data_IF_821305834733
#
_entry.id   IF_821305834733
#
_cell.length_a   1.000
_cell.length_b   1.000
_cell.length_c   1.000
_cell.angle_alpha   90.00
_cell.angle_beta   90.00
_cell.angle_gamma   90.00
#
_symmetry.space_group_name_H-M   'P 1'
#
loop_
_entity.id
_entity.type
_entity.pdbx_description
1 polymer ?
#
# COMPACT_ATOMS: atom_id res chain seq x y z
N UNK A 1 -15.00 7.94 4.58
CA UNK A 1 -15.23 6.71 4.60
C UNK A 1 -14.94 5.84 2.95
N UNK A 2 -14.30 5.24 2.13
CA UNK A 2 -14.94 4.87 1.09
C UNK A 2 -15.52 3.85 0.92
N UNK A 3 -16.98 4.08 0.06
CA UNK A 3 -18.22 3.49 -0.24
C UNK A 3 -17.58 2.06 -0.98
N UNK A 4 -18.42 0.81 -0.54
CA UNK A 4 -17.57 -0.60 -1.15
C UNK A 4 -17.81 -0.22 -2.67
N UNK A 5 -19.15 0.14 -3.12
CA UNK A 5 -19.66 0.29 -4.64
C UNK A 5 -18.36 0.73 -5.46
N UNK A 6 -18.01 2.04 -4.83
CA UNK A 6 -17.07 3.37 -5.59
C UNK A 6 -15.39 2.32 -5.70
N UNK A 7 -15.23 1.95 -4.44
CA UNK A 7 -13.97 0.98 -4.12
C UNK A 7 -13.90 0.17 -5.23
N UNK A 8 -15.13 -1.20 -5.55
CA UNK A 8 -15.54 -1.94 -6.58
C UNK A 8 -15.39 -1.47 -7.62
N UNK A 9 -16.14 -0.50 -8.16
CA UNK A 9 -15.83 0.41 -9.75
C UNK A 9 -14.50 0.65 -9.99
N UNK A 10 -13.92 0.89 -8.91
CA UNK A 10 -12.20 1.50 -9.37
C UNK A 10 -11.46 0.13 -9.52
N UNK A 11 -11.65 -0.39 -8.55
CA UNK A 11 -11.03 -2.17 -8.71
C UNK A 11 -11.50 -2.49 -9.90
N UNK A 12 -12.73 -2.73 -10.54
CA UNK A 12 -13.03 -3.27 -11.55
C UNK A 12 -12.30 -2.63 -12.79
N UNK A 13 -12.56 -1.28 -12.79
CA UNK A 13 -11.11 -0.01 -14.03
C UNK A 13 -10.09 -0.69 -13.87
N UNK A 14 -9.51 -0.70 -13.00
CA UNK A 14 -8.09 -1.41 -12.58
C UNK A 14 -7.76 -2.35 -12.85
N UNK A 15 -8.47 -3.29 -13.06
CA UNK A 15 -8.34 -4.96 -13.43
C UNK A 15 -8.32 -4.91 -15.24
N UNK A 16 -9.29 -4.09 -15.30
CA UNK A 16 -9.78 -3.89 -16.92
C UNK A 16 -8.32 -4.10 -17.45
N UNK A 17 -7.90 -2.32 -16.88
CA UNK A 17 -6.29 -1.35 -17.12
C UNK A 17 -5.29 -2.47 -17.48
N UNK A 18 -5.39 -3.59 -16.10
CA UNK A 18 -4.08 -4.09 -15.73
C UNK A 18 -4.52 -5.76 -15.75
N UNK A 19 -4.80 -6.48 -17.05
CA UNK A 19 -5.46 -7.87 -16.62
C UNK A 19 -4.41 -8.42 -15.90
N UNK A 20 -5.39 -9.54 -14.96
CA UNK A 20 -4.46 -10.67 -13.68
C UNK A 20 -3.65 -11.51 -14.60
N UNK A 21 -2.06 -11.70 -14.32
CA UNK A 21 -1.24 -13.16 -14.52
C UNK A 21 -1.61 -14.32 -13.51
N UNK A 22 -2.47 -14.97 -13.84
CA UNK A 22 -2.81 -15.94 -12.85
C UNK A 22 -2.04 -17.29 -12.43
N UNK A 23 -0.49 -16.49 -13.07
CA UNK A 23 0.88 -18.02 -12.78
C UNK A 23 1.08 -17.46 -11.84
N UNK A 24 0.93 -16.04 -10.68
CA UNK A 24 1.35 -15.85 -9.32
C UNK A 24 0.35 -15.72 -8.39
N UNK A 25 0.55 -16.78 -7.20
CA UNK A 25 -0.40 -16.93 -6.19
C UNK A 25 -1.29 -15.50 -5.37
N UNK A 26 0.33 -14.74 -5.88
CA UNK A 26 0.25 -13.18 -4.86
C UNK A 26 -0.69 -12.30 -6.05
N UNK A 27 -0.50 -12.31 -6.68
CA UNK A 27 -0.58 -11.48 -8.02
C UNK A 27 -1.85 -10.85 -8.26
N UNK A 28 -3.34 -11.30 -7.51
CA UNK A 28 -4.13 -10.40 -6.74
C UNK A 28 -4.45 -9.39 -5.65
N UNK A 29 -3.69 -10.01 -4.79
CA UNK A 29 -3.20 -9.21 -3.19
C UNK A 29 -2.06 -7.67 -3.49
N UNK A 30 -1.47 -8.50 -4.52
CA UNK A 30 -0.10 -7.05 -5.34
C UNK A 30 -1.41 -5.79 -6.32
N UNK A 31 -2.29 -6.75 -7.08
CA UNK A 31 -3.28 -5.73 -7.76
C UNK A 31 -4.34 -5.06 -6.93
N UNK A 32 -4.38 -5.40 -5.88
CA UNK A 32 -5.26 -4.56 -5.08
C UNK A 32 -4.66 -3.63 -4.54
N UNK A 33 -3.77 -4.25 -3.82
CA UNK A 33 -2.76 -3.09 -3.63
C UNK A 33 -1.93 -1.98 -4.28
N UNK A 34 -1.79 -2.45 -5.39
CA UNK A 34 -1.85 -1.27 -6.08
C UNK A 34 -2.86 -0.08 -6.56
N UNK A 35 -4.10 -0.90 -6.76
CA UNK A 35 -5.24 -0.28 -7.00
C UNK A 35 -5.94 0.64 -6.12
N UNK A 36 -5.57 0.05 -4.64
CA UNK A 36 -5.67 0.90 -3.69
C UNK A 36 -5.00 1.92 -3.42
N UNK A 37 -3.67 1.61 -3.71
CA UNK A 37 -2.49 3.37 -3.31
C UNK A 37 -2.57 3.87 -4.88
N UNK A 38 -3.12 3.57 -5.88
CA UNK A 38 -3.34 4.77 -6.95
C UNK A 38 -4.39 5.43 -6.71
N UNK A 39 -5.58 4.89 -6.10
CA UNK A 39 -6.81 5.58 -5.64
C UNK A 39 -7.00 6.41 -4.57
N UNK A 40 -6.07 5.99 -3.71
CA UNK A 40 -6.19 6.46 -2.13
C UNK A 40 -4.93 6.93 -1.74
N UNK A 41 -3.81 7.57 -2.47
CA UNK A 41 -2.67 8.01 -1.93
C UNK A 41 -2.89 8.66 -0.29
N UNK A 42 -2.25 7.76 0.52
CA UNK A 42 -2.31 8.88 1.80
C UNK A 42 -0.90 8.87 2.70
N UNK A 43 -1.16 10.14 2.92
CA UNK A 43 0.24 10.47 3.85
C UNK A 43 -0.20 10.96 5.45
N UNK A 44 -0.08 10.73 5.93
CA UNK A 44 -0.83 11.20 7.37
C UNK A 44 0.36 12.11 7.79
N UNK A 45 -0.31 13.29 8.29
CA UNK A 45 0.11 14.22 9.18
C UNK A 45 1.94 14.27 10.03
N UNK A 46 1.51 12.60 10.28
CA UNK A 46 2.70 12.50 11.01
C UNK A 46 4.14 11.59 9.98
N UNK A 47 3.47 10.81 9.08
CA UNK A 47 4.26 10.80 7.70
C UNK A 47 4.90 11.63 7.25
N UNK A 48 4.00 12.61 6.90
CA UNK A 48 4.77 14.33 6.71
C UNK A 48 5.87 14.65 7.22
N UNK A 49 5.47 14.31 8.72
CA UNK A 49 6.69 15.17 9.94
C UNK A 49 7.82 14.31 9.95
N UNK A 50 7.81 12.60 9.81
CA UNK A 50 8.44 11.83 9.97
C UNK A 50 9.51 12.15 8.31
N UNK A 51 8.96 12.72 7.04
CA UNK A 51 9.62 12.77 6.53
C UNK A 51 10.81 14.27 6.50
N UNK A 52 9.54 15.43 7.08
CA UNK A 52 10.89 16.69 7.20
C UNK A 52 11.60 16.49 8.45
N UNK A 53 11.25 15.51 9.28
CA UNK A 53 12.57 15.39 9.75
C UNK A 53 14.35 14.89 9.79
N UNK A 54 13.33 13.94 8.58
CA UNK A 54 14.97 12.99 7.76
C UNK A 54 15.29 14.21 6.80
N UNK A 55 14.92 14.89 6.03
CA UNK A 55 15.06 16.01 5.48
C UNK A 55 16.36 17.30 6.27
N UNK A 56 15.64 17.33 7.38
CA UNK A 56 16.36 18.38 8.11
C UNK A 56 17.32 17.72 8.87
N UNK A 57 17.56 16.42 9.15
CA UNK A 57 19.06 15.59 9.50
C UNK A 57 19.99 15.28 8.15
N UNK A 58 19.15 16.23 7.09
CA UNK A 58 20.47 15.35 5.70
C UNK A 58 20.24 17.34 5.41
N UNK A 59 20.40 18.49 6.35
CA UNK A 59 20.91 19.80 5.65
C UNK A 59 21.84 19.78 5.58
N UNK A 60 22.15 20.66 4.70
CA UNK A 60 23.86 20.97 4.29
C UNK A 60 23.96 19.98 3.56
N UNK A 61 23.47 18.77 2.87
CA UNK A 61 24.23 17.70 2.33
C UNK A 61 24.11 18.19 0.34
N UNK A 62 24.34 17.76 0.13
CA UNK A 62 24.59 17.49 -1.67
C UNK A 62 23.25 17.13 -1.90
N UNK A 63 22.35 17.57 -2.67
CA UNK A 63 21.68 16.79 -3.44
C UNK A 63 21.84 15.66 -4.07
N UNK A 64 22.91 15.18 -4.26
CA UNK A 64 23.25 13.99 -4.96
C UNK A 64 23.16 12.68 -3.92
N UNK A 65 23.80 13.12 -2.58
CA UNK A 65 23.98 12.22 -1.44
C UNK A 65 22.22 12.17 -0.53
N UNK A 66 21.46 13.21 -0.45
CA UNK A 66 20.50 13.22 -0.11
C UNK A 66 19.83 12.14 -0.80
N UNK A 67 19.36 12.23 -1.98
CA UNK A 67 18.97 11.25 -2.85
C UNK A 67 19.10 9.95 -2.90
N UNK A 68 20.89 9.35 -2.75
CA UNK A 68 21.03 8.58 -2.34
C UNK A 68 20.88 7.79 -1.14
N UNK A 69 19.98 8.55 -0.03
CA UNK A 69 19.40 7.87 1.16
C UNK A 69 18.30 7.96 1.15
N UNK A 70 17.54 8.71 0.60
CA UNK A 70 15.91 9.19 0.28
C UNK A 70 15.26 8.22 -0.75
N UNK A 71 15.88 7.97 -1.62
CA UNK A 71 15.18 6.54 -2.92
C UNK A 71 15.14 5.89 -2.61
N UNK A 72 16.43 5.11 -1.56
CA UNK A 72 15.88 3.61 -0.65
C UNK A 72 15.14 3.48 0.79
N UNK A 73 15.09 4.45 1.14
CA UNK A 73 14.06 4.78 2.45
C UNK A 73 12.69 5.04 1.56
N UNK A 74 12.41 5.27 0.52
CA UNK A 74 10.80 5.39 -0.20
C UNK A 74 10.77 4.45 -0.55
N UNK A 75 11.35 3.26 -0.90
CA UNK A 75 11.89 2.37 -1.66
C UNK A 75 10.65 1.18 -0.40
N UNK A 76 11.84 1.29 0.61
CA UNK A 76 11.49 0.69 1.67
C UNK A 76 10.16 0.84 2.55
N UNK A 77 9.86 2.11 2.52
CA UNK A 77 8.47 2.31 2.91
C UNK A 77 7.77 2.06 2.14
N UNK A 78 7.71 1.71 0.78
CA UNK A 78 6.61 1.19 0.00
C UNK A 78 6.33 -0.42 0.13
N UNK A 79 7.68 -1.07 0.37
CA UNK A 79 8.04 -2.26 0.55
C UNK A 79 6.65 -2.64 1.49
N UNK A 80 7.26 -1.92 2.56
CA UNK A 80 6.66 -2.34 3.94
C UNK A 80 5.46 -2.18 4.09
N UNK A 81 4.50 -1.34 3.12
CA UNK A 81 3.37 -0.42 3.35
C UNK A 81 2.63 -1.61 2.45
N UNK A 82 2.93 -2.02 1.09
CA UNK A 82 2.86 -3.31 1.13
C UNK A 82 2.82 -4.31 1.29
N UNK A 83 3.45 -4.88 1.81
CA UNK A 83 3.28 -6.03 2.92
C UNK A 83 2.54 -6.16 3.81
N UNK A 84 2.41 -4.77 4.71
CA UNK A 84 1.01 -4.82 5.92
C UNK A 84 -0.09 -4.68 4.75
N UNK A 85 -0.65 -4.04 4.19
CA UNK A 85 -1.51 -4.21 3.31
C UNK A 85 -1.74 -5.50 2.78
N UNK A 86 -1.06 -6.36 2.65
CA UNK A 86 -1.54 -7.98 2.08
C UNK A 86 -1.82 -8.69 3.22
N UNK A 87 -0.77 -8.56 4.33
CA UNK A 87 -1.04 -8.96 5.14
C UNK A 87 -1.97 -8.78 6.37
N UNK A 88 -2.95 -7.83 6.07
CA UNK A 88 -3.86 -7.27 6.45
C UNK A 88 -5.21 -7.50 5.94
N UNK A 89 -5.29 -8.04 4.82
CA UNK A 89 -6.45 -8.67 4.12
C UNK A 89 -6.10 -10.46 4.18
N UNK A 90 -4.70 -10.68 4.57
CA UNK A 90 -5.01 -12.38 4.52
C UNK A 90 -5.69 -12.54 6.08
N UNK A 91 -5.23 -11.73 7.19
CA UNK A 91 -5.63 -11.73 8.83
C UNK A 91 -7.38 -11.04 8.74
N UNK A 92 -7.60 -10.05 7.91
CA UNK A 92 -8.57 -9.60 8.00
C UNK A 92 -9.91 -10.78 7.62
N UNK A 93 -9.17 -11.35 6.21
CA UNK A 93 -10.16 -12.88 5.61
C UNK A 93 -10.10 -14.10 6.40
N UNK A 94 -8.60 -14.13 7.28
CA UNK A 94 -9.13 -15.53 8.31
C UNK A 94 -10.30 -14.97 9.06
N UNK A 95 -9.99 -14.07 9.84
CA UNK A 95 -10.79 -13.58 11.06
C UNK A 95 -12.75 -13.33 10.68
N UNK A 96 -12.52 -12.92 9.57
CA UNK A 96 -14.11 -13.00 9.03
C UNK A 96 -14.78 -14.96 8.79
N UNK A 97 -13.63 -15.46 8.28
CA UNK A 97 -13.57 -16.98 8.30
C UNK A 97 -14.14 -17.79 9.51
N UNK A 98 -12.90 -17.34 10.35
CA UNK A 98 -13.30 -17.65 12.06
C UNK A 98 -14.92 -16.83 12.00
N UNK A 99 -15.34 -16.22 12.37
CA UNK A 99 -16.21 -15.39 13.11
C UNK A 99 -17.59 -15.67 12.10
N UNK A 100 -17.90 -16.00 11.13
CA UNK A 100 -18.70 -16.77 10.21
C UNK A 100 -18.64 -17.99 10.65
N UNK A 101 -17.76 -18.91 10.82
CA UNK A 101 -17.56 -20.69 11.45
C UNK A 101 -18.27 -20.78 12.81
N UNK A 102 -18.08 -19.52 13.46
CA UNK A 102 -18.49 -19.61 14.88
C UNK A 102 -19.87 -19.38 15.23
N UNK A 103 -20.45 -18.35 14.79
CA UNK A 103 -21.70 -17.86 14.85
C UNK A 103 -22.75 -18.14 13.75
N UNK A 104 -22.19 -19.07 12.83
CA UNK A 104 -23.26 -19.93 11.69
C UNK A 104 -22.74 -21.26 11.64
#
# INVERSE_FOLDING_TARGET
>A
MIHLKTYLDKLRTYIAENPPDFGDGEYVLTLLYECHNENNPYDSEQIRADFNELYQQMNGMPLREMDNIVYPVCKLCRDHEKAGFIEGIRLGVLLAHELSGVGL
#
